data_IF_977711539907
#
_entry.id   IF_977711539907
#
_cell.length_a   1.000
_cell.length_b   1.000
_cell.length_c   1.000
_cell.angle_alpha   90.00
_cell.angle_beta   90.00
_cell.angle_gamma   90.00
#
_symmetry.space_group_name_H-M   'P 1'
#
loop_
_entity.id
_entity.type
_entity.pdbx_description
1 polymer ?
#
# COMPACT_ATOMS: atom_id res chain seq x y z
N UNK A 1 64.98 3.51 34.93
CA UNK A 1 63.79 4.30 35.85
C UNK A 1 62.53 5.27 35.20
N UNK A 2 62.32 4.76 34.34
CA UNK A 2 61.03 5.12 32.91
C UNK A 2 59.75 5.05 33.54
N UNK A 3 59.17 4.80 34.37
CA UNK A 3 57.80 4.06 34.78
C UNK A 3 56.74 4.93 34.70
N UNK A 4 56.96 6.78 35.00
CA UNK A 4 55.98 8.07 35.03
C UNK A 4 55.23 7.94 32.93
N UNK A 5 55.65 8.10 32.12
CA UNK A 5 55.34 8.86 30.96
C UNK A 5 54.43 7.61 30.13
N UNK A 6 55.11 6.02 30.51
CA UNK A 6 53.86 4.99 30.51
C UNK A 6 52.16 5.34 31.14
N UNK A 7 52.17 5.28 32.41
CA UNK A 7 51.30 5.98 32.73
C UNK A 7 50.47 6.99 32.65
N UNK A 8 50.79 7.98 32.18
CA UNK A 8 50.40 9.61 31.75
C UNK A 8 49.90 9.31 29.78
N UNK A 9 50.38 8.19 29.39
CA UNK A 9 50.23 7.96 28.34
C UNK A 9 48.63 7.10 28.33
N UNK A 10 48.56 6.12 29.12
CA UNK A 10 47.50 5.07 29.37
C UNK A 10 46.14 6.24 30.29
N UNK A 11 46.72 7.20 30.81
CA UNK A 11 46.02 7.87 31.35
C UNK A 11 45.01 8.84 30.03
N UNK A 12 45.76 9.29 29.39
CA UNK A 12 45.65 10.01 27.93
C UNK A 12 44.55 9.15 27.46
N UNK A 13 44.94 7.98 27.37
CA UNK A 13 44.08 7.03 26.12
C UNK A 13 43.31 6.67 27.15
N UNK A 14 42.51 6.00 28.47
CA UNK A 14 41.56 6.04 29.26
C UNK A 14 40.28 7.34 28.65
N UNK A 15 41.19 8.44 28.93
CA UNK A 15 40.49 9.52 28.49
C UNK A 15 39.91 9.88 27.10
N UNK A 16 40.42 9.91 26.38
CA UNK A 16 39.79 9.85 24.95
C UNK A 16 38.97 8.85 24.65
N UNK A 17 39.15 7.29 25.68
CA UNK A 17 37.47 6.93 25.35
C UNK A 17 36.21 7.28 25.86
N UNK A 18 37.04 7.59 27.19
CA UNK A 18 35.44 8.02 28.02
C UNK A 18 35.17 9.38 27.33
N UNK A 19 35.83 10.49 26.45
CA UNK A 19 35.59 11.30 25.83
C UNK A 19 33.97 10.75 24.21
N UNK A 20 34.78 9.84 23.87
CA UNK A 20 34.30 9.00 22.80
C UNK A 20 32.86 8.52 23.13
N UNK A 21 33.12 7.65 24.48
CA UNK A 21 31.94 6.84 24.84
C UNK A 21 30.76 8.06 25.47
N UNK A 22 31.04 9.23 25.93
CA UNK A 22 30.53 10.81 25.97
C UNK A 22 29.70 11.00 24.82
N UNK A 23 30.59 11.30 23.53
CA UNK A 23 29.93 11.83 22.25
C UNK A 23 29.33 10.90 22.01
N UNK A 24 29.31 9.56 21.85
CA UNK A 24 28.19 8.82 21.48
C UNK A 24 26.97 8.49 22.32
N UNK A 25 27.11 8.65 23.59
CA UNK A 25 25.98 8.72 24.46
C UNK A 25 25.20 10.35 24.06
N UNK A 26 25.83 11.61 23.80
CA UNK A 26 24.99 12.51 23.62
C UNK A 26 24.04 12.46 22.45
N UNK A 27 25.08 11.65 20.99
CA UNK A 27 24.28 11.70 19.98
C UNK A 27 23.34 11.13 20.02
N UNK A 28 23.35 9.82 20.44
CA UNK A 28 21.81 8.86 20.96
C UNK A 28 20.62 9.86 21.40
N UNK A 29 21.14 10.18 22.66
CA UNK A 29 20.37 11.25 23.14
C UNK A 29 19.51 12.31 22.26
N UNK A 30 20.20 12.82 21.93
CA UNK A 30 19.97 14.14 20.53
C UNK A 30 19.21 13.33 19.67
N UNK A 31 19.48 11.74 18.81
CA UNK A 31 18.38 11.28 18.15
C UNK A 31 17.71 10.79 18.52
N UNK A 32 17.72 10.30 19.79
CA UNK A 32 16.20 10.10 20.27
C UNK A 32 15.16 11.32 20.84
N UNK A 33 15.81 12.58 20.98
CA UNK A 33 14.85 13.58 21.50
C UNK A 33 14.25 13.99 20.01
N UNK A 34 15.07 14.02 18.87
CA UNK A 34 14.37 14.64 17.70
C UNK A 34 13.17 13.24 17.25
N UNK A 35 13.47 12.40 17.57
CA UNK A 35 12.18 10.96 17.20
C UNK A 35 11.47 11.36 18.29
N UNK A 36 11.53 11.47 19.23
CA UNK A 36 10.48 12.12 20.41
C UNK A 36 9.47 13.28 19.74
N UNK A 37 10.02 14.00 19.07
CA UNK A 37 9.45 15.73 18.99
C UNK A 37 8.41 15.24 17.62
N UNK A 38 9.48 14.88 16.42
CA UNK A 38 8.76 14.04 15.10
C UNK A 38 7.45 13.79 15.72
N UNK A 39 7.78 12.46 16.75
CA UNK A 39 6.12 11.97 16.68
C UNK A 39 5.29 12.47 17.56
N UNK A 40 5.46 13.72 18.52
CA UNK A 40 4.42 14.38 18.88
C UNK A 40 4.07 15.35 18.05
N UNK A 41 4.56 16.07 17.13
CA UNK A 41 3.79 16.19 15.78
C UNK A 41 3.08 16.28 15.45
N UNK A 42 3.60 14.29 14.90
CA UNK A 42 2.48 14.11 13.94
C UNK A 42 1.17 13.52 15.09
N UNK A 43 1.50 13.29 16.24
CA UNK A 43 0.11 13.08 17.10
C UNK A 43 -0.45 13.98 17.40
N UNK A 44 -0.08 15.55 17.47
CA UNK A 44 -0.81 16.77 17.59
C UNK A 44 -1.67 17.02 16.05
N UNK A 45 -0.85 16.72 14.76
CA UNK A 45 -1.73 16.41 13.51
C UNK A 45 -3.01 15.97 13.78
N UNK A 46 -2.49 14.54 13.76
CA UNK A 46 -3.53 12.99 14.01
C UNK A 46 -4.88 13.18 15.00
N UNK A 47 -4.62 13.87 15.68
CA UNK A 47 -5.38 14.47 17.20
C UNK A 47 -6.06 15.84 16.55
N UNK A 48 -5.94 16.87 15.60
CA UNK A 48 -6.76 17.77 15.25
C UNK A 48 -7.50 17.31 13.44
N UNK A 49 -7.19 16.08 13.87
CA UNK A 49 -8.32 15.16 12.33
C UNK A 49 -9.47 15.16 12.34
N UNK A 50 -10.57 15.76 11.50
CA UNK A 50 -12.09 15.96 12.15
C UNK A 50 -12.56 14.08 12.10
N UNK A 51 -13.42 13.88 12.99
CA UNK A 51 -13.42 12.72 13.28
C UNK A 51 -15.43 12.99 13.65
N UNK A 52 -15.69 11.66 12.09
CA UNK A 52 -17.51 11.69 12.06
C UNK A 52 -17.78 10.53 12.90
N UNK A 53 -19.09 10.30 13.31
CA UNK A 53 -20.00 10.04 14.38
C UNK A 53 -19.82 8.73 13.91
N UNK A 54 -19.69 7.28 14.25
CA UNK A 54 -19.86 5.96 13.93
C UNK A 54 -21.23 5.74 13.38
N UNK A 55 -22.04 6.16 14.29
CA UNK A 55 -23.27 6.19 13.71
C UNK A 55 -23.80 6.24 12.47
N UNK A 56 -23.10 7.60 11.74
CA UNK A 56 -23.36 8.71 10.55
C UNK A 56 -22.64 8.22 9.43
N UNK A 57 -21.12 6.95 9.42
CA UNK A 57 -20.54 6.60 9.02
C UNK A 57 -21.37 5.00 8.53
N UNK A 58 -21.99 4.75 9.47
CA UNK A 58 -22.66 3.32 9.06
C UNK A 58 -23.48 3.67 8.01
N UNK A 59 -24.81 4.87 8.57
CA UNK A 59 -25.67 5.25 7.58
C UNK A 59 -24.71 5.43 6.45
N UNK A 60 -23.63 6.22 6.05
CA UNK A 60 -23.41 6.34 4.69
C UNK A 60 -22.90 5.23 4.01
N UNK A 61 -22.63 4.17 4.72
CA UNK A 61 -21.91 3.27 4.31
C UNK A 61 -23.68 2.19 4.13
N UNK A 62 -24.58 2.06 4.62
CA UNK A 62 -25.70 2.02 4.41
C UNK A 62 -26.05 1.94 2.93
N UNK A 63 -26.23 3.23 3.32
CA UNK A 63 -27.10 4.14 1.29
C UNK A 63 -26.35 4.39 0.45
N UNK A 64 -25.22 3.97 1.27
CA UNK A 64 -23.63 3.72 -0.57
C UNK A 64 -24.05 2.33 -1.22
N UNK A 65 -24.52 1.41 -0.19
CA UNK A 65 -24.75 0.02 -0.31
C UNK A 65 -26.23 -0.52 -1.40
N UNK A 66 -27.41 0.70 -0.71
CA UNK A 66 -28.74 0.63 -1.37
C UNK A 66 -28.96 1.21 -2.38
N UNK A 67 -27.45 2.10 -3.01
CA UNK A 67 -27.60 3.20 -3.73
C UNK A 67 -26.68 2.31 -5.41
N UNK A 68 -26.27 1.25 -4.66
CA UNK A 68 -24.90 1.14 -5.71
C UNK A 68 -24.97 -0.71 -5.60
N UNK A 69 -25.74 -0.93 -7.09
CA UNK A 69 -26.17 -2.46 -7.77
C UNK A 69 -24.69 -3.32 -7.94
N UNK A 70 -24.64 -4.37 -7.37
CA UNK A 70 -23.65 -5.30 -7.42
C UNK A 70 -24.39 -6.74 -7.71
N UNK A 71 -23.50 -7.20 -9.18
CA UNK A 71 -24.47 -8.08 -9.75
C UNK A 71 -23.70 -9.19 -9.01
N UNK A 72 -22.80 -9.18 -8.41
CA UNK A 72 -22.37 -10.60 -7.54
C UNK A 72 -23.48 -11.43 -6.22
N UNK A 73 -24.51 -10.37 -6.09
CA UNK A 73 -25.36 -10.53 -5.10
C UNK A 73 -26.56 -10.96 -5.58
N UNK A 74 -27.15 -11.51 -6.77
CA UNK A 74 -28.25 -11.60 -7.10
C UNK A 74 -29.68 -11.68 -6.19
N UNK A 75 -29.48 -12.49 -5.27
CA UNK A 75 -30.70 -12.43 -4.16
C UNK A 75 -30.94 -11.28 -3.93
N UNK A 76 -30.14 -9.99 -3.80
CA UNK A 76 -30.96 -8.34 -3.00
C UNK A 76 -31.12 -8.24 -4.74
N UNK A 77 -30.33 -7.97 -5.45
CA UNK A 77 -30.43 -6.87 -6.31
C UNK A 77 -30.87 -7.89 -7.76
N UNK A 78 -31.05 -9.06 -8.11
CA UNK A 78 -31.36 -9.47 -9.31
C UNK A 78 -30.32 -10.12 -10.31
N UNK A 79 -30.26 -11.30 -10.94
CA UNK A 79 -29.61 -11.70 -11.26
C UNK A 79 -28.71 -10.74 -12.57
N UNK A 80 -28.30 -10.39 -13.05
CA UNK A 80 -27.62 -9.60 -14.01
C UNK A 80 -27.67 -10.15 -15.43
N UNK A 81 -28.81 -9.23 -16.52
CA UNK A 81 -29.33 -9.53 -17.52
C UNK A 81 -28.12 -10.44 -18.82
N UNK A 82 -26.91 -10.19 -18.88
CA UNK A 82 -25.72 -10.28 -19.61
C UNK A 82 -24.60 -11.01 -18.47
N UNK A 83 -24.42 -12.06 -18.42
CA UNK A 83 -22.93 -12.35 -18.26
C UNK A 83 -21.81 -13.08 -19.05
N UNK A 84 -20.53 -12.15 -18.74
CA UNK A 84 -20.37 -12.55 -19.92
C UNK A 84 -18.95 -13.92 -19.87
N UNK A 85 -19.18 -14.23 -18.62
CA UNK A 85 -18.60 -15.48 -17.99
C UNK A 85 -19.33 -16.67 -18.68
N UNK A 86 -20.49 -16.68 -18.88
CA UNK A 86 -21.20 -17.81 -19.39
C UNK A 86 -20.64 -18.53 -20.43
N UNK A 87 -19.77 -18.43 -21.48
CA UNK A 87 -19.53 -18.94 -22.46
C UNK A 87 -18.27 -19.98 -22.08
N UNK A 88 -17.44 -19.37 -20.74
CA UNK A 88 -16.99 -20.37 -20.18
C UNK A 88 -16.80 -21.49 -19.14
N UNK A 89 -18.48 -22.20 -19.20
CA UNK A 89 -18.83 -23.18 -19.16
C UNK A 89 -18.55 -24.22 -19.93
N UNK A 90 -17.02 -25.06 -19.65
CA UNK A 90 -16.73 -26.13 -19.96
C UNK A 90 -17.58 -27.04 -20.82
N UNK A 91 -18.38 -26.87 -21.36
CA UNK A 91 -19.44 -27.82 -22.25
C UNK A 91 -18.35 -28.41 -22.78
N UNK A 92 -18.24 -30.06 -22.07
CA UNK A 92 -17.04 -31.47 -23.11
C UNK A 92 -18.02 -31.45 -23.91
N UNK A 93 -18.19 -30.89 -24.95
CA UNK A 93 -18.73 -31.41 -26.34
C UNK A 93 -17.62 -30.59 -27.57
N UNK A 94 -16.29 -31.34 -27.37
CA UNK A 94 -15.34 -31.10 -28.56
C UNK A 94 -15.34 -31.56 -29.92
N UNK A 95 -16.82 -31.36 -30.54
CA UNK A 95 -17.30 -31.79 -31.92
C UNK A 95 -18.18 -31.14 -32.47
N UNK A 96 -17.65 -29.70 -32.83
CA UNK A 96 -18.26 -29.24 -34.47
C UNK A 96 -17.59 -28.27 -35.00
N UNK A 97 -16.63 -28.82 -36.01
CA UNK A 97 -16.24 -27.64 -37.10
C UNK A 97 -15.87 -26.49 -36.76
N UNK A 98 -14.34 -26.51 -36.98
CA UNK A 98 -13.44 -25.89 -37.61
C UNK A 98 -14.09 -25.15 -38.57
N UNK A 99 -15.09 -24.39 -39.01
CA UNK A 99 -15.58 -23.53 -40.08
C UNK A 99 -15.05 -22.14 -40.17
N UNK A 100 -14.47 -22.02 -40.71
CA UNK A 100 -13.59 -20.29 -41.25
C UNK A 100 -15.05 -19.99 -42.13
N UNK A 101 -15.34 -18.49 -41.51
CA UNK A 101 -16.10 -17.87 -42.71
C UNK A 101 -15.32 -17.19 -43.43
N UNK A 102 -15.23 -17.21 -44.88
CA UNK A 102 -14.76 -15.85 -45.53
C UNK A 102 -15.51 -15.09 -45.64
N UNK A 103 -14.73 -14.12 -46.09
CA UNK A 103 -13.94 -12.48 -45.45
C UNK A 103 -15.10 -12.04 -46.63
N UNK A 104 -15.47 -10.75 -46.43
CA UNK A 104 -16.43 -9.83 -46.96
C UNK A 104 -16.66 -8.43 -46.12
N UNK A 105 -15.47 -7.53 -46.25
CA UNK A 105 -15.47 -6.13 -47.04
C UNK A 105 -16.35 -4.97 -45.83
N UNK A 106 -15.61 -3.73 -45.98
CA UNK A 106 -16.29 -3.07 -45.85
C UNK A 106 -15.75 -2.15 -44.28
N UNK A 107 -14.58 -0.78 -44.44
CA UNK A 107 -14.82 0.54 -43.28
C UNK A 107 -14.53 0.61 -42.30
N UNK A 108 -13.81 1.33 -41.52
CA UNK A 108 -12.84 2.37 -41.62
C UNK A 108 -12.33 2.43 -40.32
N UNK A 109 -11.63 3.30 -40.17
CA UNK A 109 -10.97 3.94 -39.04
C UNK A 109 -10.62 3.34 -37.51
N UNK A 110 -9.04 3.60 -37.21
CA UNK A 110 -8.27 3.46 -36.03
C UNK A 110 -8.88 2.99 -34.97
N UNK A 111 -8.57 1.49 -34.46
CA UNK A 111 -8.13 1.09 -33.16
C UNK A 111 -6.56 1.01 -33.34
N UNK A 112 -6.63 2.15 -32.92
CA UNK A 112 -5.30 2.29 -31.87
C UNK A 112 -4.79 0.93 -30.39
N UNK A 113 -4.09 0.12 -31.07
CA UNK A 113 -3.94 -1.09 -30.24
C UNK A 113 -3.58 -0.18 -28.57
N UNK A 114 -4.43 -0.39 -27.78
CA UNK A 114 -4.13 0.49 -26.46
C UNK A 114 -4.35 -1.27 -25.66
N UNK A 115 -3.82 -2.45 -25.39
CA UNK A 115 -3.10 -3.87 -24.33
C UNK A 115 -2.97 -2.84 -23.55
N UNK A 116 -3.34 -2.49 -22.09
CA UNK A 116 -2.92 -2.18 -21.17
C UNK A 116 -2.74 -3.45 -20.17
N UNK A 117 -1.46 -4.55 -20.03
CA UNK A 117 -1.66 -5.14 -18.98
C UNK A 117 -0.48 -4.54 -17.60
N UNK A 118 -1.59 -4.32 -16.51
CA UNK A 118 -1.20 -4.03 -15.69
C UNK A 118 -0.40 -5.40 -15.29
N UNK A 119 1.13 -5.22 -14.73
CA UNK A 119 1.50 -5.68 -13.63
C UNK A 119 1.70 -4.44 -12.47
#
# INVERSE_FOLDING_TARGET
>A
MERPKKQQNVQQAMLREKLIHAFRLNRKKQLTLERINKYNVKLMEELKTPRVKASNCALMVINYTEQTHDPLIPQVWGYPKKNKFKSLTYNGDDNKQRGRPAQSEGLDETATNGCCVIM
#
